data_IF_428473457073
#
_entry.id   IF_428473457073
#
_cell.length_a   1.000
_cell.length_b   1.000
_cell.length_c   1.000
_cell.angle_alpha   90.00
_cell.angle_beta   90.00
_cell.angle_gamma   90.00
#
_symmetry.space_group_name_H-M   'P 1'
#
loop_
_entity.id
_entity.type
_entity.pdbx_description
1 polymer ?
#
# COMPACT_ATOMS: atom_id res chain seq x y z
N UNK A 1 5.89 3.56 -27.96
CA UNK A 1 5.75 1.94 -27.27
C UNK A 1 4.49 2.48 -26.32
N UNK A 2 3.62 1.67 -26.59
CA UNK A 2 2.16 1.71 -26.61
C UNK A 2 2.44 0.78 -24.86
N UNK A 3 2.41 1.26 -23.64
CA UNK A 3 1.98 0.55 -22.45
C UNK A 3 0.68 -0.50 -22.20
N UNK A 4 0.99 -1.50 -22.80
CA UNK A 4 -0.03 -2.23 -22.56
C UNK A 4 -0.31 -2.60 -20.65
N UNK A 5 -1.70 -2.88 -20.37
CA UNK A 5 -1.99 -2.80 -18.84
C UNK A 5 -2.49 -5.00 -18.85
N UNK A 6 -2.12 -5.13 -18.80
CA UNK A 6 -2.31 -6.49 -18.39
C UNK A 6 -3.00 -6.73 -17.24
N UNK A 7 -4.80 -6.37 -17.09
CA UNK A 7 -5.26 -6.81 -16.05
C UNK A 7 -5.18 -8.30 -15.89
N UNK A 8 -4.16 -9.03 -15.04
CA UNK A 8 -4.66 -10.04 -14.23
C UNK A 8 -5.65 -10.19 -13.08
N UNK A 9 -6.01 -11.35 -12.99
CA UNK A 9 -7.52 -11.89 -12.83
C UNK A 9 -7.52 -11.74 -10.95
N UNK A 10 -6.60 -11.07 -10.32
CA UNK A 10 -7.14 -10.59 -9.05
C UNK A 10 -6.50 -9.24 -8.81
N UNK A 11 -7.71 -8.72 -8.64
CA UNK A 11 -8.09 -6.61 -8.22
C UNK A 11 -7.46 -6.32 -6.96
N UNK A 12 -6.08 -7.23 -6.65
CA UNK A 12 -5.38 -6.96 -5.14
C UNK A 12 -4.83 -5.02 -5.22
N UNK A 13 -4.39 -5.53 -6.45
CA UNK A 13 -3.81 -3.98 -6.53
C UNK A 13 -4.55 -2.60 -6.30
N UNK A 14 -6.01 -3.25 -7.10
CA UNK A 14 -6.87 -1.75 -7.09
C UNK A 14 -7.39 -1.74 -5.72
N UNK A 15 -7.64 -3.16 -5.34
CA UNK A 15 -8.02 -3.25 -3.77
C UNK A 15 -7.63 -2.40 -2.35
N UNK A 16 -6.08 -2.32 -2.83
CA UNK A 16 -5.11 -1.64 -2.03
C UNK A 16 -5.05 -0.13 -2.48
N UNK A 17 -4.90 0.09 -3.53
CA UNK A 17 -4.92 1.64 -4.04
C UNK A 17 -6.84 2.16 -3.35
N UNK A 18 -7.57 1.67 -3.70
CA UNK A 18 -9.15 2.05 -2.72
C UNK A 18 -9.01 1.73 -1.74
N UNK A 19 -8.44 1.03 -0.82
CA UNK A 19 -8.54 1.51 0.75
C UNK A 19 -7.97 2.13 0.69
N UNK A 20 -6.37 2.84 0.25
CA UNK A 20 -5.42 4.01 0.81
C UNK A 20 -6.23 5.25 0.48
N UNK A 21 -6.98 5.28 -1.25
CA UNK A 21 -7.78 6.63 -0.97
C UNK A 21 -9.20 6.76 -0.79
N UNK A 22 -9.38 5.40 -0.25
CA UNK A 22 -10.60 5.76 1.17
C UNK A 22 -10.43 6.11 2.62
N UNK A 23 -9.22 5.65 2.63
CA UNK A 23 -8.77 6.42 3.97
C UNK A 23 -7.80 7.85 4.12
N UNK A 24 -7.59 8.12 2.89
CA UNK A 24 -7.11 9.64 2.70
C UNK A 24 -8.49 10.81 2.47
N UNK A 25 -9.27 9.77 2.34
CA UNK A 25 -10.67 10.24 2.13
C UNK A 25 -11.60 10.88 3.29
N UNK A 26 -11.42 9.86 4.26
CA UNK A 26 -11.93 9.72 5.64
C UNK A 26 -11.06 10.03 6.71
N UNK A 27 -10.13 10.87 6.87
CA UNK A 27 -9.00 10.30 8.03
C UNK A 27 -8.58 12.40 7.63
N UNK A 28 -8.62 12.95 8.25
CA UNK A 28 -8.65 14.60 8.06
C UNK A 28 -7.25 14.69 7.98
N UNK A 29 -6.24 14.34 8.96
CA UNK A 29 -5.04 14.45 8.84
C UNK A 29 -4.18 13.06 8.59
N UNK A 30 -4.15 12.56 7.60
CA UNK A 30 -3.19 11.03 7.69
C UNK A 30 -1.91 11.63 7.93
N UNK A 31 -1.44 9.71 8.63
CA UNK A 31 -0.18 10.68 9.41
C UNK A 31 1.06 9.30 8.88
N UNK A 32 0.07 7.92 9.30
CA UNK A 32 0.78 6.78 8.70
C UNK A 32 -0.05 5.94 7.57
N UNK A 33 0.84 4.73 7.07
CA UNK A 33 -0.53 3.38 6.69
C UNK A 33 0.07 2.73 7.67
N UNK A 34 -0.81 1.85 8.23
CA UNK A 34 -0.71 0.62 9.47
C UNK A 34 -1.31 -0.33 8.71
N UNK A 35 -0.26 -1.18 8.34
CA UNK A 35 -0.53 -2.76 7.12
C UNK A 35 0.17 -3.84 8.19
N UNK A 36 -0.97 -5.39 7.81
CA UNK A 36 -0.04 -6.36 8.40
C UNK A 36 1.48 -6.77 7.61
N UNK A 37 2.13 -6.97 8.17
CA UNK A 37 3.54 -7.77 7.45
C UNK A 37 3.61 -8.88 6.44
N UNK A 38 2.52 -9.75 6.14
CA UNK A 38 2.22 -10.56 5.14
C UNK A 38 2.12 -9.82 4.50
N UNK A 39 0.87 -9.15 4.33
CA UNK A 39 -0.22 -8.19 3.55
C UNK A 39 1.26 -7.14 2.88
N UNK A 40 2.01 -6.62 3.84
CA UNK A 40 2.98 -5.68 2.77
C UNK A 40 4.37 -6.29 2.08
N UNK A 41 4.51 -7.22 2.33
CA UNK A 41 5.08 -8.09 1.36
C UNK A 41 5.04 -8.22 0.43
N UNK A 42 3.23 -8.57 0.26
CA UNK A 42 3.03 -8.95 -0.87
C UNK A 42 2.75 -7.48 -1.96
N UNK A 43 2.39 -6.67 -1.20
CA UNK A 43 2.39 -5.47 -1.68
C UNK A 43 3.64 -4.97 -2.59
N UNK A 44 5.06 -5.10 -1.42
CA UNK A 44 6.26 -5.49 -2.14
C UNK A 44 5.84 -5.61 -3.66
N UNK A 45 5.80 -6.59 -3.42
CA UNK A 45 5.81 -7.70 -4.93
C UNK A 45 5.28 -7.41 -6.18
N UNK A 46 4.02 -6.78 -5.76
CA UNK A 46 2.94 -6.81 -6.48
C UNK A 46 3.08 -5.37 -7.12
N UNK A 47 3.51 -4.31 -6.55
CA UNK A 47 3.71 -3.34 -6.64
C UNK A 47 4.94 -2.79 -7.41
N UNK A 48 6.36 -3.84 -7.40
CA UNK A 48 7.45 -3.70 -8.13
C UNK A 48 7.53 -3.26 -9.29
N UNK A 49 8.51 -2.05 -9.61
CA UNK A 49 8.65 -1.20 -10.42
C UNK A 49 7.77 -0.34 -10.98
N UNK A 50 6.32 -0.22 -10.05
CA UNK A 50 5.73 0.53 -10.47
C UNK A 50 5.74 1.72 -10.14
N UNK A 51 5.31 3.22 -10.18
CA UNK A 51 5.05 4.45 -9.74
C UNK A 51 4.76 4.24 -8.00
N UNK A 52 3.94 3.96 -8.08
CA UNK A 52 3.39 3.90 -6.73
C UNK A 52 3.95 3.00 -5.77
N UNK A 53 4.91 2.27 -6.12
CA UNK A 53 5.78 1.32 -5.17
C UNK A 53 5.74 1.98 -4.07
N UNK A 54 6.11 1.33 -2.94
CA UNK A 54 6.55 1.78 -1.82
C UNK A 54 7.97 2.02 -1.68
N UNK A 55 8.40 3.00 -0.78
CA UNK A 55 9.96 3.63 -1.26
C UNK A 55 10.85 4.01 0.35
N UNK A 56 11.73 2.77 0.33
CA UNK A 56 12.69 3.15 1.21
C UNK A 56 13.23 4.82 1.19
N UNK A 57 13.27 5.42 2.56
CA UNK A 57 13.71 6.82 2.79
C UNK A 57 14.27 6.66 3.96
N UNK A 58 15.77 6.29 4.61
CA UNK A 58 16.45 6.58 5.08
C UNK A 58 16.42 5.05 6.24
N UNK A 59 15.73 5.40 7.36
CA UNK A 59 15.58 3.89 7.91
C UNK A 59 13.66 3.49 8.34
N UNK A 60 13.19 4.54 7.15
CA UNK A 60 12.21 3.74 6.70
C UNK A 60 11.33 3.91 5.53
N UNK A 61 10.21 3.05 5.76
CA UNK A 61 9.71 2.92 4.34
C UNK A 61 7.96 3.51 4.14
N UNK A 62 7.88 4.06 3.04
CA UNK A 62 7.02 5.35 2.85
C UNK A 62 6.02 4.69 1.83
N UNK A 63 5.02 4.98 1.83
CA UNK A 63 3.72 4.22 0.64
C UNK A 63 2.86 5.44 0.62
N UNK A 64 2.57 5.97 -0.59
CA UNK A 64 1.53 7.40 -0.85
C UNK A 64 2.04 8.01 -0.04
N UNK A 65 3.36 8.07 0.30
CA UNK A 65 4.00 9.93 0.82
C UNK A 65 3.86 9.56 2.33
N UNK A 66 3.23 8.80 2.69
CA UNK A 66 2.86 8.30 4.34
C UNK A 66 4.18 7.26 5.12
N UNK A 67 4.62 6.93 5.96
CA UNK A 67 5.35 6.44 6.62
C UNK A 67 4.31 4.67 6.96
N UNK A 68 5.17 3.45 6.24
CA UNK A 68 4.35 2.80 6.37
C UNK A 68 5.20 1.71 8.55
N UNK A 69 3.99 1.70 8.89
CA UNK A 69 3.95 0.54 10.30
C UNK A 69 3.26 -0.40 10.10
N UNK A 70 4.51 -1.51 9.99
CA UNK A 70 4.17 -3.22 10.09
C UNK A 70 3.29 -3.34 11.20
N UNK A 71 2.02 -3.59 11.13
CA UNK A 71 1.76 -4.32 12.83
C UNK A 71 1.06 -6.22 12.44
N UNK A 72 1.61 -6.74 13.21
CA UNK A 72 1.62 -8.47 13.47
C UNK A 72 0.64 -8.54 13.94
N UNK A 73 0.17 -7.60 15.09
CA UNK A 73 -1.29 -8.21 15.80
C UNK A 73 -2.59 -8.11 14.91
N UNK A 74 -2.62 -7.40 13.88
CA UNK A 74 -3.87 -7.20 13.20
C UNK A 74 -4.01 -8.08 12.45
N UNK A 75 -5.50 -8.40 11.29
CA UNK A 75 -5.94 -9.65 10.41
C UNK A 75 -4.95 -9.37 9.34
N UNK A 76 -4.57 -10.42 8.60
CA UNK A 76 -3.57 -10.51 7.86
C UNK A 76 -4.20 -9.76 6.30
N UNK A 77 -4.79 -9.86 6.24
CA UNK A 77 -5.73 -8.58 5.05
C UNK A 77 -5.85 -7.02 5.35
N UNK A 78 -5.01 -6.83 6.67
CA UNK A 78 -5.73 -5.28 7.43
C UNK A 78 -4.35 -4.33 6.72
N UNK A 79 -4.63 -3.24 5.97
CA UNK A 79 -4.26 -1.85 6.03
C UNK A 79 -5.42 -1.09 6.48
N UNK A 80 -4.97 0.27 6.77
CA UNK A 80 -5.45 1.52 7.66
C UNK A 80 -4.48 2.61 6.86
N UNK A 81 -5.39 3.64 6.76
CA UNK A 81 -4.60 4.92 6.83
C UNK A 81 -4.84 5.35 8.29
N UNK A 82 -4.33 6.38 8.65
CA UNK A 82 -4.29 6.60 10.36
C UNK A 82 -4.10 8.30 10.13
#
# INVERSE_FOLDING_TARGET
>A
METKYEVGGDFFREKVLAAIFYGFRTVKNPVSITVHPELMMRIREEFKNKVVAPKSVDDSEFFFGLPVIEDATKDKDYISVD
#
